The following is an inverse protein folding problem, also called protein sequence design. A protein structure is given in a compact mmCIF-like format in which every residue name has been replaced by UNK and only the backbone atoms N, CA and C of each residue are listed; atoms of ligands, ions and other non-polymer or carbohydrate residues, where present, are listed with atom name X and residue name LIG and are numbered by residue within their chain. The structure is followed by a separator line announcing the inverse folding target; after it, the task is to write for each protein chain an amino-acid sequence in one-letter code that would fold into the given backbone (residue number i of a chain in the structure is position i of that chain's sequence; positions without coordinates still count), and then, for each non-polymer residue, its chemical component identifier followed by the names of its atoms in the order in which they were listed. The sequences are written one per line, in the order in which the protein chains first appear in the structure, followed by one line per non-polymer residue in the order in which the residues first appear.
data_IF_897531346869
#
_entry.id   IF_897531346869
#
_cell.length_a   1.000
_cell.length_b   1.000
_cell.length_c   1.000
_cell.angle_alpha   90.00
_cell.angle_beta   90.00
_cell.angle_gamma   90.00
#
_symmetry.space_group_name_H-M   'P 1'
#
loop_
_entity.id
_entity.type
_entity.pdbx_description
1 polymer ?
#
# COMPACT_ATOMS: atom_id res chain seq x y z
N UNK A 1 5.49 -14.10 -33.33
CA UNK A 1 6.51 -14.26 -31.59
C UNK A 1 5.90 -13.20 -30.86
N UNK A 2 5.36 -13.23 -29.73
CA UNK A 2 4.97 -12.12 -29.27
C UNK A 2 5.69 -11.51 -28.41
N UNK A 3 6.40 -10.21 -28.51
CA UNK A 3 7.74 -9.95 -27.65
C UNK A 3 7.18 -9.28 -26.42
N UNK A 4 7.75 -10.09 -25.36
CA UNK A 4 7.09 -9.22 -23.50
C UNK A 4 8.11 -7.87 -23.20
N UNK A 5 6.94 -6.83 -23.06
CA UNK A 5 8.14 -5.27 -22.76
C UNK A 5 8.86 -5.72 -21.64
N UNK A 6 8.48 -6.29 -21.04
CA UNK A 6 9.41 -6.82 -20.12
C UNK A 6 10.63 -7.36 -19.88
N UNK A 7 11.11 -7.73 -21.19
CA UNK A 7 12.13 -8.48 -22.05
C UNK A 7 13.13 -7.89 -23.19
N UNK A 8 12.35 -7.20 -23.68
CA UNK A 8 12.06 -7.04 -25.53
C UNK A 8 11.98 -4.70 -25.25
N UNK A 9 12.51 -4.58 -25.56
CA UNK A 9 12.13 -2.93 -25.75
C UNK A 9 11.22 -2.77 -26.66
N UNK A 10 9.91 -2.19 -25.83
CA UNK A 10 8.65 -1.85 -26.49
C UNK A 10 8.17 -0.57 -25.96
N UNK A 11 7.65 0.30 -26.81
CA UNK A 11 6.83 1.57 -26.22
C UNK A 11 5.69 1.04 -26.02
N UNK A 12 5.55 1.39 -24.63
CA UNK A 12 3.66 0.84 -24.17
C UNK A 12 3.13 2.24 -24.27
N UNK A 13 2.86 3.07 -25.30
CA UNK A 13 1.89 4.31 -25.86
C UNK A 13 1.33 4.66 -24.67
N UNK A 14 0.27 5.50 -25.13
CA UNK A 14 -0.63 6.19 -24.48
C UNK A 14 -0.27 7.14 -23.49
N UNK A 15 -1.15 7.92 -22.60
CA UNK A 15 -0.46 8.86 -22.03
C UNK A 15 -0.04 8.35 -20.83
N UNK A 16 0.16 9.60 -19.54
CA UNK A 16 1.03 8.75 -18.37
C UNK A 16 0.17 7.85 -17.78
N UNK A 17 -1.05 7.64 -17.31
CA UNK A 17 -1.92 6.98 -16.83
C UNK A 17 -2.53 5.99 -17.74
N UNK A 18 -3.65 6.61 -18.12
CA UNK A 18 -4.37 5.47 -19.61
C UNK A 18 -3.01 5.01 -20.99
N UNK A 19 -2.10 4.16 -20.34
CA UNK A 19 -1.10 3.15 -21.51
C UNK A 19 -1.56 1.85 -21.36
N UNK A 20 -0.86 1.26 -22.46
CA UNK A 20 -1.00 -0.69 -22.43
C UNK A 20 -0.87 -1.52 -21.31
N UNK A 21 -0.46 -0.80 -19.94
CA UNK A 21 0.20 -1.15 -18.71
C UNK A 21 -1.20 -1.38 -17.88
N UNK A 22 -1.74 -0.15 -17.97
CA UNK A 22 -3.16 0.11 -17.54
C UNK A 22 -3.87 -1.32 -18.18
N UNK A 23 -4.40 -1.88 -19.40
CA UNK A 23 -4.97 -2.81 -19.70
C UNK A 23 -4.17 -3.97 -19.99
N UNK A 24 -2.88 -4.36 -19.74
CA UNK A 24 -1.99 -5.38 -19.11
C UNK A 24 -2.02 -5.94 -17.92
N UNK A 25 -2.62 -4.91 -16.63
CA UNK A 25 -2.76 -4.96 -15.39
C UNK A 25 -4.32 -5.37 -14.88
N UNK A 26 -4.94 -4.33 -15.53
CA UNK A 26 -6.54 -4.29 -15.19
C UNK A 26 -7.21 -5.27 -15.31
N UNK A 27 -6.81 -5.59 -16.84
CA UNK A 27 -8.11 -6.44 -17.58
C UNK A 27 -7.69 -7.90 -16.83
N UNK A 28 -6.46 -8.59 -16.45
CA UNK A 28 -6.74 -9.21 -15.76
C UNK A 28 -7.46 -9.15 -14.06
N UNK A 29 -7.36 -8.46 -13.75
CA UNK A 29 -7.74 -8.20 -12.93
C UNK A 29 -9.04 -7.95 -12.10
N UNK A 30 -9.88 -7.85 -13.53
CA UNK A 30 -11.01 -7.51 -13.91
C UNK A 30 -11.88 -9.09 -14.17
N UNK A 31 -10.67 -9.90 -14.99
CA UNK A 31 -11.41 -11.39 -15.50
C UNK A 31 -11.03 -12.24 -13.94
N UNK A 32 -10.22 -11.95 -13.35
CA UNK A 32 -9.96 -12.52 -12.02
C UNK A 32 -10.85 -12.33 -11.08
N UNK A 33 -11.21 -10.95 -10.87
CA UNK A 33 -12.48 -10.93 -10.25
C UNK A 33 -13.76 -11.59 -10.61
N UNK A 34 -14.02 -11.55 -11.77
CA UNK A 34 -15.29 -12.26 -12.35
C UNK A 34 -14.94 -14.24 -11.82
N UNK A 35 -14.38 -14.78 -11.76
CA UNK A 35 -14.14 -16.00 -11.33
C UNK A 35 -14.67 -15.92 -9.93
N UNK A 36 -13.93 -15.12 -8.62
CA UNK A 36 -14.49 -15.06 -7.48
C UNK A 36 -15.86 -14.58 -7.34
N UNK A 37 -16.80 -13.44 -8.31
CA UNK A 37 -17.69 -13.65 -8.25
C UNK A 37 -18.95 -15.17 -8.54
N UNK A 38 -19.76 -15.25 -7.57
CA UNK A 38 -20.98 -16.35 -8.25
C UNK A 38 -20.98 -16.32 -9.50
N UNK A 39 -21.35 -17.35 -10.42
CA UNK A 39 -21.31 -17.29 -11.85
C UNK A 39 -22.63 -16.11 -12.19
N UNK A 40 -21.95 -15.25 -13.17
CA UNK A 40 -22.73 -13.88 -13.12
C UNK A 40 -24.80 -14.22 -13.82
N UNK A 41 -24.57 -15.59 -14.63
CA UNK A 41 -25.75 -15.45 -14.93
C UNK A 41 -27.27 -16.33 -14.01
N UNK A 42 -26.90 -16.59 -12.96
CA UNK A 42 -27.93 -17.38 -11.53
C UNK A 42 -28.33 -17.17 -10.91
N UNK A 43 -28.36 -15.71 -10.20
CA UNK A 43 -28.56 -14.72 -9.76
C UNK A 43 -28.78 -13.14 -10.31
N UNK A 44 -29.77 -13.21 -10.52
CA UNK A 44 -29.65 -11.68 -10.58
C UNK A 44 -30.93 -11.57 -8.80
N UNK A 45 -29.85 -10.49 -7.94
CA UNK A 45 -30.44 -10.19 -7.01
C UNK A 45 -31.90 -9.79 -6.58
N UNK A 46 -32.99 -10.64 -6.82
CA UNK A 46 -34.45 -10.31 -6.47
C UNK A 46 -34.92 -9.83 -5.26
N UNK A 47 -33.83 -10.08 -4.09
CA UNK A 47 -34.18 -9.59 -2.68
C UNK A 47 -32.79 -8.72 -2.18
N UNK A 48 -33.02 -7.26 -1.14
CA UNK A 48 -32.02 -6.58 -0.69
C UNK A 48 -31.17 -7.57 0.26
N UNK A 49 -31.58 -8.56 0.76
CA UNK A 49 -31.15 -9.27 1.60
C UNK A 49 -29.54 -10.29 0.90
N UNK A 50 -29.72 -10.79 -0.02
CA UNK A 50 -28.85 -11.29 -1.09
C UNK A 50 -27.73 -10.49 -1.60
N UNK A 51 -28.31 -9.25 -1.99
CA UNK A 51 -27.61 -8.23 -2.44
C UNK A 51 -26.29 -7.80 -0.97
N UNK A 52 -26.82 -7.57 0.16
CA UNK A 52 -25.49 -7.71 1.53
C UNK A 52 -24.69 -8.75 1.32
N UNK A 53 -24.96 -9.80 1.63
CA UNK A 53 -24.35 -11.03 1.82
C UNK A 53 -23.24 -10.83 0.18
N UNK A 54 -23.76 -10.81 -1.29
CA UNK A 54 -22.78 -10.67 -2.05
C UNK A 54 -21.85 -9.67 -1.62
N UNK A 55 -22.17 -8.46 -1.00
CA UNK A 55 -21.28 -7.24 -0.65
C UNK A 55 -20.42 -7.63 0.90
N UNK A 56 -20.67 -8.77 1.61
CA UNK A 56 -20.19 -8.76 2.67
C UNK A 56 -19.68 -10.09 2.97
N UNK A 57 -19.63 -10.93 1.85
CA UNK A 57 -19.37 -12.10 1.66
C UNK A 57 -17.97 -12.28 1.26
N UNK A 58 -16.75 -13.90 1.54
CA UNK A 58 -15.61 -13.90 1.67
C UNK A 58 -15.00 -13.92 0.25
N UNK A 59 -16.02 -13.73 -0.63
CA UNK A 59 -16.38 -13.06 -2.16
C UNK A 59 -15.63 -11.99 -2.51
N UNK A 60 -16.27 -10.80 -2.12
CA UNK A 60 -15.68 -9.18 -1.84
C UNK A 60 -14.65 -9.54 -1.47
N UNK A 61 -14.03 -10.03 -0.66
CA UNK A 61 -12.43 -9.72 0.33
C UNK A 61 -11.89 -10.41 -1.03
N UNK A 62 -12.02 -11.33 -1.63
CA UNK A 62 -11.14 -11.77 -2.72
C UNK A 62 -10.75 -11.13 -4.06
N UNK A 63 -11.63 -10.49 -4.52
CA UNK A 63 -12.11 -9.52 -5.83
C UNK A 63 -11.04 -8.63 -5.00
N UNK A 64 -11.31 -7.54 -3.71
CA UNK A 64 -10.32 -6.10 -3.26
C UNK A 64 -8.99 -6.34 -3.09
N UNK A 65 -8.94 -8.00 -3.01
CA UNK A 65 -7.34 -8.23 -3.04
C UNK A 65 -6.17 -8.42 -4.04
N UNK A 66 -7.06 -9.28 -5.18
CA UNK A 66 -7.03 -9.10 -6.40
C UNK A 66 -6.52 -7.95 -6.87
N UNK A 67 -7.79 -7.11 -6.93
CA UNK A 67 -7.64 -5.66 -7.68
C UNK A 67 -6.40 -4.84 -6.81
N UNK A 68 -6.63 -4.60 -5.78
CA UNK A 68 -5.46 -4.47 -5.20
C UNK A 68 -4.05 -4.71 -5.62
N UNK A 69 -3.71 -5.85 -5.50
CA UNK A 69 -2.35 -7.02 -5.76
C UNK A 69 -2.15 -6.13 -7.76
N UNK A 70 -2.94 -5.96 -8.79
CA UNK A 70 -2.76 -5.53 -9.79
C UNK A 70 -2.47 -4.39 -9.73
N UNK A 71 -3.44 -3.23 -8.66
CA UNK A 71 -2.97 -1.78 -8.65
C UNK A 71 -1.60 -1.46 -8.47
N UNK A 72 -0.94 -2.29 -7.44
CA UNK A 72 0.37 -2.28 -6.88
C UNK A 72 1.20 -2.55 -8.54
N UNK A 73 1.14 -3.56 -9.06
CA UNK A 73 1.55 -3.60 -10.18
C UNK A 73 1.87 -2.85 -11.07
N UNK A 74 0.47 -2.11 -11.57
CA UNK A 74 0.03 -1.08 -12.27
C UNK A 74 0.79 0.15 -12.26
N UNK A 75 0.61 0.87 -10.46
CA UNK A 75 1.56 2.03 -9.84
C UNK A 75 2.99 1.51 -10.41
N UNK A 76 3.67 0.27 -9.74
CA UNK A 76 5.30 0.62 -10.25
C UNK A 76 5.08 0.52 -11.62
N UNK A 77 4.65 0.00 -12.69
CA UNK A 77 4.66 0.48 -13.89
C UNK A 77 4.46 1.63 -14.76
N UNK A 78 3.96 2.55 -13.98
CA UNK A 78 3.69 3.72 -14.49
C UNK A 78 5.21 4.68 -14.11
N UNK A 79 5.33 4.23 -12.82
CA UNK A 79 6.98 5.26 -12.35
C UNK A 79 8.19 4.50 -13.19
N UNK A 80 8.35 3.24 -13.56
CA UNK A 80 8.98 2.69 -14.28
C UNK A 80 8.60 3.62 -15.59
N UNK A 81 7.83 3.99 -16.42
CA UNK A 81 7.59 4.14 -17.43
C UNK A 81 7.84 5.50 -17.51
N UNK A 82 7.70 6.21 -16.40
CA UNK A 82 7.94 7.56 -16.18
C UNK A 82 9.08 8.16 -17.11
N UNK A 83 10.70 7.21 -16.12
CA UNK A 83 11.91 7.48 -16.02
C UNK A 83 12.68 6.40 -17.38
N UNK A 84 11.89 5.99 -17.64
CA UNK A 84 12.31 5.47 -19.26
C UNK A 84 11.61 5.35 -20.22
N UNK A 85 11.30 6.91 -20.35
CA UNK A 85 10.28 6.61 -21.88
C UNK A 85 9.15 6.30 -22.10
N UNK A 86 8.66 5.58 -21.33
CA UNK A 86 7.39 4.35 -21.52
C UNK A 86 8.26 3.17 -22.13
N UNK A 87 9.10 2.21 -21.72
CA UNK A 87 9.48 1.06 -21.16
C UNK A 87 9.36 0.44 -20.53
N UNK A 88 9.82 -0.49 -19.86
CA UNK A 88 9.79 -1.20 -18.86
C UNK A 88 10.16 -2.54 -18.85
N UNK A 89 11.15 -2.28 -19.04
CA UNK A 89 12.17 -3.15 -19.65
C UNK A 89 13.07 -3.54 -17.91
N UNK A 90 13.02 -4.87 -17.84
CA UNK A 90 14.05 -5.50 -16.28
C UNK A 90 16.10 -4.98 -16.37
N UNK A 91 15.97 -5.31 -18.19
CA UNK A 91 17.15 -4.70 -18.73
C UNK A 91 17.70 -3.06 -18.17
N UNK A 92 17.15 -2.95 -18.26
CA UNK A 92 17.12 -1.45 -18.02
C UNK A 92 17.57 -1.07 -15.88
N UNK A 93 18.79 0.04 -15.86
CA UNK A 93 18.82 -0.14 -14.28
C UNK A 93 17.89 0.89 -13.33
N UNK A 94 18.08 0.58 -12.26
CA UNK A 94 16.93 1.53 -11.48
C UNK A 94 17.86 3.15 -10.84
N UNK A 95 17.55 4.30 -11.27
CA UNK A 95 18.17 5.23 -11.24
C UNK A 95 17.63 5.84 -9.91
N UNK A 96 18.58 6.69 -9.04
CA UNK A 96 18.09 7.32 -7.88
C UNK A 96 16.87 7.76 -7.96
N UNK A 97 16.69 8.92 -8.97
CA UNK A 97 15.56 9.27 -8.92
C UNK A 97 13.91 8.68 -8.73
N UNK A 98 14.27 7.44 -9.23
CA UNK A 98 12.97 6.44 -9.68
C UNK A 98 12.57 5.82 -8.38
N UNK A 99 14.28 5.29 -8.06
CA UNK A 99 13.63 4.76 -5.93
C UNK A 99 13.41 5.55 -5.27
N UNK A 100 13.37 6.65 -5.25
CA UNK A 100 12.83 7.99 -4.13
C UNK A 100 11.84 7.88 -4.68
N UNK A 101 11.24 8.12 -6.27
CA UNK A 101 9.84 8.64 -6.28
C UNK A 101 8.98 7.11 -5.89
N UNK A 102 8.95 6.20 -6.00
CA UNK A 102 8.85 4.53 -5.47
C UNK A 102 8.61 5.08 -4.11
N UNK A 103 9.06 5.31 -2.93
CA UNK A 103 8.90 5.46 -1.90
C UNK A 103 7.95 6.31 -1.55
N UNK A 104 8.27 7.78 -1.85
CA UNK A 104 7.22 9.32 -2.36
C UNK A 104 5.73 8.58 -2.34
N UNK A 105 5.52 7.82 -3.97
CA UNK A 105 4.21 7.24 -4.10
C UNK A 105 3.59 6.07 -2.81
N UNK A 106 3.98 5.47 -2.54
CA UNK A 106 4.05 4.11 -1.43
C UNK A 106 4.09 5.21 -0.04
N UNK A 107 4.08 6.04 0.62
CA UNK A 107 4.48 6.81 1.24
C UNK A 107 2.97 7.71 1.35
N UNK A 108 2.48 8.44 0.60
CA UNK A 108 1.41 8.92 0.01
C UNK A 108 0.02 7.57 0.05
N UNK A 109 0.73 6.62 -0.74
CA UNK A 109 -0.34 5.76 -0.34
C UNK A 109 -0.92 5.30 0.99
N UNK A 110 -0.23 5.28 1.46
CA UNK A 110 0.03 4.53 2.56
C UNK A 110 -1.01 5.37 4.00
N UNK A 111 -0.36 6.79 3.92
CA UNK A 111 -0.98 7.84 4.96
C UNK A 111 -2.47 8.04 4.34
N UNK A 112 -3.03 7.72 2.34
CA UNK A 112 -4.12 8.12 2.22
C UNK A 112 -5.10 6.79 2.58
N UNK A 113 -4.99 5.58 3.06
CA UNK A 113 -5.47 4.84 3.30
C UNK A 113 -5.72 4.45 4.30
N UNK A 114 -4.58 5.42 5.01
CA UNK A 114 -5.02 5.08 7.37
C UNK A 114 -5.89 6.31 7.48
N UNK A 115 -6.06 7.59 6.66
CA UNK A 115 -6.68 8.42 6.46
C UNK A 115 -8.40 8.57 6.17
N UNK A 116 -7.90 7.58 4.87
CA UNK A 116 -9.73 7.18 4.71
C UNK A 116 -9.91 6.24 5.19
N UNK A 117 -9.37 5.22 6.19
CA UNK A 117 -9.47 3.74 6.73
C UNK A 117 -9.66 4.64 7.99
N UNK A 118 -9.64 6.02 8.88
CA UNK A 118 -10.24 6.68 9.91
C UNK A 118 -10.96 7.59 9.69
N UNK A 119 -11.92 7.85 8.45
CA UNK A 119 -12.56 8.99 7.86
C UNK A 119 -13.68 7.92 7.53
N UNK A 120 -13.65 6.83 7.20
CA UNK A 120 -14.57 5.73 7.15
C UNK A 120 -15.52 4.65 7.92
N UNK A 121 -14.27 4.91 9.32
CA UNK A 121 -14.52 4.24 10.52
C UNK A 121 -13.84 2.05 10.02
N UNK A 122 -12.99 2.46 9.40
CA UNK A 122 -12.93 1.10 9.00
C UNK A 122 -11.37 0.67 9.69
N UNK A 123 -11.13 0.50 10.78
CA UNK A 123 -10.09 -0.60 11.21
C UNK A 123 -9.10 -1.36 10.36
N UNK A 124 -9.92 -2.21 9.72
CA UNK A 124 -8.91 -2.99 9.00
C UNK A 124 -8.50 -1.78 7.75
N UNK A 125 -8.90 -1.08 7.05
CA UNK A 125 -7.92 -0.62 6.41
C UNK A 125 -6.97 0.41 7.12
N UNK A 126 -7.12 1.02 8.20
CA UNK A 126 -6.29 2.07 8.88
C UNK A 126 -5.15 1.03 9.42
N UNK A 127 -5.38 -0.14 9.87
CA UNK A 127 -4.07 -1.16 9.71
C UNK A 127 -3.20 -1.56 9.10
N UNK A 128 -4.09 -1.78 7.63
CA UNK A 128 -3.25 -1.86 6.79
C UNK A 128 -2.40 -0.90 6.54
N UNK A 129 -2.78 0.65 6.48
CA UNK A 129 -2.07 1.81 6.11
C UNK A 129 -0.97 1.58 7.37
N UNK A 130 -1.00 1.29 7.76
CA UNK A 130 0.25 1.84 9.05
C UNK A 130 1.25 0.36 9.06
N UNK A 131 0.47 -0.44 8.47
CA UNK A 131 1.08 -1.83 8.24
C UNK A 131 2.31 -1.69 6.72
N UNK A 132 1.63 -0.51 5.97
CA UNK A 132 2.57 -0.26 4.26
C UNK A 132 3.44 0.72 4.80
N UNK A 133 2.95 2.03 5.53
CA UNK A 133 3.76 3.01 5.86
C UNK A 133 4.84 2.20 6.67
N UNK A 134 4.97 1.45 7.43
CA UNK A 134 6.31 0.33 8.08
C UNK A 134 6.75 0.10 7.25
N UNK A 135 6.36 -0.96 5.86
CA UNK A 135 7.03 -1.12 4.72
C UNK A 135 7.72 -0.45 3.89
N UNK A 136 7.27 1.03 4.37
CA UNK A 136 7.76 2.38 2.88
C UNK A 136 8.54 3.02 4.03
N UNK A 137 9.08 2.98 5.44
CA UNK A 137 9.92 3.59 6.06
C UNK A 137 11.09 2.79 6.13
N UNK A 138 11.00 1.16 6.61
CA UNK A 138 11.90 0.14 6.30
C UNK A 138 12.75 0.43 4.81
N UNK A 139 12.02 0.25 3.82
CA UNK A 139 12.34 0.45 2.68
C UNK A 139 13.04 1.88 2.62
N UNK A 140 12.83 2.68 2.82
CA UNK A 140 13.67 4.41 2.98
C UNK A 140 15.05 4.50 3.78
N UNK A 141 14.46 3.44 5.07
CA UNK A 141 15.84 3.50 5.96
C UNK A 141 17.22 2.68 5.61
N UNK A 142 16.86 1.03 4.84
CA UNK A 142 17.53 0.35 4.42
C UNK A 142 18.10 0.94 2.59
N UNK A 143 17.31 0.94 2.64
CA UNK A 143 17.43 1.40 0.86
C UNK A 143 17.88 2.66 0.53
N UNK A 144 16.80 3.39 0.78
CA UNK A 144 17.38 4.36 0.43
C UNK A 144 18.73 5.45 0.95
N UNK A 145 18.89 4.82 2.75
CA UNK A 145 19.85 5.63 3.29
C UNK A 145 20.77 5.40 2.29
N UNK A 146 20.94 3.74 2.15
CA UNK A 146 21.74 2.73 1.68
C UNK A 146 23.02 3.71 0.41
N UNK A 147 22.08 5.04 -0.09
CA UNK A 147 23.01 5.49 -1.43
C UNK A 147 23.21 7.09 -0.86
N UNK A 148 22.97 7.02 0.59
CA UNK A 148 23.47 8.27 1.24
C UNK A 148 25.16 8.40 1.74
N UNK A 149 26.29 8.92 1.21
CA UNK A 149 27.83 8.93 1.35
C UNK A 149 27.69 9.02 3.09
N UNK A 150 29.09 8.67 4.28
CA UNK A 150 29.00 8.04 5.08
C UNK A 150 28.84 8.77 6.20
N UNK A 151 28.60 10.33 6.24
CA UNK A 151 28.30 11.23 7.24
C UNK A 151 26.97 11.11 7.53
N UNK A 152 25.96 11.40 6.48
CA UNK A 152 24.35 10.67 6.21
C UNK A 152 23.83 9.83 6.88
N UNK A 153 24.54 8.90 6.22
CA UNK A 153 24.19 7.29 7.34
C UNK A 153 24.47 6.87 8.59
N UNK A 154 25.47 7.93 8.77
CA UNK A 154 25.71 8.01 10.50
C UNK A 154 24.73 8.12 10.83
N UNK A 155 24.21 9.70 10.85
CA UNK A 155 23.43 11.00 11.61
C UNK A 155 22.11 9.66 11.42
N UNK A 156 21.59 8.91 10.25
CA UNK A 156 20.46 8.68 10.03
C UNK A 156 20.25 7.12 11.18
N UNK A 157 20.89 6.88 11.20
CA UNK A 157 21.26 5.60 12.41
C UNK A 157 21.67 6.66 13.77
N UNK A 158 21.57 7.39 14.04
CA UNK A 158 21.59 8.45 15.18
C UNK A 158 20.15 8.54 15.17
N UNK A 159 19.87 8.80 14.64
CA UNK A 159 17.80 10.10 14.49
C UNK A 159 17.55 8.47 14.75
N UNK A 160 17.51 7.82 13.97
CA UNK A 160 16.86 6.42 13.88
C UNK A 160 16.91 5.75 15.58
N UNK A 161 17.73 5.89 15.93
CA UNK A 161 17.81 5.49 17.06
C UNK A 161 17.69 6.53 18.71
N UNK A 162 17.50 7.82 18.44
CA UNK A 162 16.53 8.24 19.33
C UNK A 162 15.77 8.87 18.82
N UNK A 163 14.90 8.06 18.29
CA UNK A 163 13.07 8.15 17.61
C UNK A 163 12.83 6.81 18.14
N UNK A 164 13.30 5.80 18.38
CA UNK A 164 12.89 4.90 18.85
C UNK A 164 13.42 4.79 20.45
N UNK A 165 14.38 5.60 20.74
CA UNK A 165 14.32 5.88 22.12
C UNK A 165 12.93 6.95 22.82
N UNK A 166 12.98 8.04 22.08
CA UNK A 166 11.59 9.13 22.00
C UNK A 166 10.38 8.11 22.23
N UNK A 167 9.81 7.46 21.30
CA UNK A 167 8.91 6.59 21.08
C UNK A 167 8.33 5.35 22.47
N UNK A 168 9.64 5.17 22.88
CA UNK A 168 9.64 4.32 24.23
C UNK A 168 9.66 4.61 24.90
N UNK A 169 10.08 5.92 25.26
CA UNK A 169 9.66 7.08 26.17
C UNK A 169 8.59 7.66 26.63
N UNK A 170 7.80 7.67 25.70
CA UNK A 170 6.05 8.14 25.28
C UNK A 170 4.98 7.21 25.35
N UNK A 171 5.48 5.73 25.11
CA UNK A 171 4.75 5.03 25.49
C UNK A 171 4.93 4.32 27.09
N UNK A 172 5.94 4.54 27.95
CA UNK A 172 6.13 4.34 29.12
C UNK A 172 5.20 5.71 29.80
N UNK A 173 5.63 7.07 29.20
CA UNK A 173 4.78 7.61 29.99
C UNK A 173 3.03 7.28 29.46
N UNK A 174 2.56 7.04 28.21
CA UNK A 174 0.91 6.96 28.43
C UNK A 174 0.93 5.97 29.10
N UNK A 175 1.26 4.80 29.30
CA UNK A 175 0.99 3.53 30.10
C UNK A 175 0.97 3.99 31.29
N UNK A 176 2.00 4.69 32.17
CA UNK A 176 1.88 5.06 33.49
C UNK A 176 1.02 5.85 33.86
N UNK A 177 0.24 7.12 33.63
CA UNK A 177 -0.94 7.71 33.44
C UNK A 177 -2.14 6.84 33.43
N UNK A 178 -2.08 5.64 33.07
CA UNK A 178 -3.15 4.34 33.40
C UNK A 178 -3.45 3.75 34.44
N UNK A 179 -2.16 3.63 35.17
CA UNK A 179 -2.06 2.45 35.87
C UNK A 179 -2.37 3.37 37.74
N UNK A 180 -3.02 4.48 37.66
CA UNK A 180 -3.55 5.34 38.74
C UNK A 180 -4.25 4.52 39.26
N UNK A 181 -4.36 3.82 40.94
CA UNK A 181 -5.70 3.18 41.22
C UNK A 181 -6.32 3.82 41.25
N UNK A 182 -8.24 3.40 41.01
CA UNK A 182 -9.22 4.09 41.10
C UNK A 182 -9.76 4.07 42.89
N UNK A 183 -8.85 4.31 43.75
CA UNK A 183 -8.81 4.43 45.10
C UNK A 183 -9.32 5.66 45.71
N UNK A 184 -10.93 6.02 45.51
CA UNK A 184 -11.65 6.53 46.65
C UNK A 184 -13.22 7.00 45.55
N UNK A 185 -13.88 5.76 46.29
CA UNK A 185 -15.15 5.90 46.49
C UNK A 185 -15.51 5.60 47.68
N UNK A 186 -15.23 6.48 48.77
CA UNK A 186 -16.50 6.13 50.34
C UNK A 186 -17.79 5.75 50.32
N UNK A 187 -17.83 4.59 51.02
CA UNK A 187 -19.11 4.40 51.03
C UNK A 187 -20.14 5.75 51.89
N UNK A 188 -20.36 6.47 51.45
CA UNK A 188 -21.30 7.35 51.82
C UNK A 188 -22.29 6.60 53.34
N UNK A 189 -22.51 6.72 54.62
CA UNK A 189 -23.10 5.69 55.37
C UNK A 189 -24.30 6.58 55.21
#
# INVERSE_FOLDING_TARGET
MVNNPFVFPQNTGGNAVLNYMALQWLAPALLLSTLWLPPWFKVLPSSASQIKALISGPCLKGVVVIIGLFLVLYINSIIRRLFHHGHVEFGLGIGQAEQYTYSVVWLILATLTIFLGQYMHKDRAVKLGFGLLTVVLLKAFVIDMSSLEGLYRALSFIGLGLSLVGIGWLFQKFNMESDRPRDQVSPVT
#
